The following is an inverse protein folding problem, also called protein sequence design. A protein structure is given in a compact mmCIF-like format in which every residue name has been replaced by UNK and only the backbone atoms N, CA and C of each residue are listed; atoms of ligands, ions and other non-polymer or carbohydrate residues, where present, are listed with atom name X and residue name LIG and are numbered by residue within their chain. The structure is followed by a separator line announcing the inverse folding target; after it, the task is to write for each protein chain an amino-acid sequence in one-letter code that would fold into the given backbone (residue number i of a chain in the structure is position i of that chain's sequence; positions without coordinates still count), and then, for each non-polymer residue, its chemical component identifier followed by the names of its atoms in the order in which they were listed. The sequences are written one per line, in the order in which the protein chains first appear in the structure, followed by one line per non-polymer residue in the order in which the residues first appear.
data_IF_404466349313
#
_entry.id   IF_404466349313
#
_cell.length_a   1.000
_cell.length_b   1.000
_cell.length_c   1.000
_cell.angle_alpha   90.00
_cell.angle_beta   90.00
_cell.angle_gamma   90.00
#
_symmetry.space_group_name_H-M   'P 1'
#
loop_
_entity.id
_entity.type
_entity.pdbx_description
1 polymer ?
#
# COMPACT_ATOMS: atom_id res chain seq x y z
N UNK A 1 -47.34 -27.84 88.46
CA UNK A 1 -47.16 -26.61 87.74
C UNK A 1 -46.40 -27.00 86.09
N UNK A 2 -47.43 -26.66 85.41
CA UNK A 2 -46.77 -27.17 84.10
C UNK A 2 -45.66 -26.35 83.31
N UNK A 3 -44.92 -26.92 82.72
CA UNK A 3 -43.79 -25.88 82.10
C UNK A 3 -44.82 -25.60 80.52
N UNK A 4 -45.06 -24.88 79.75
CA UNK A 4 -45.11 -24.62 78.70
C UNK A 4 -44.22 -24.64 77.59
N UNK A 5 -44.13 -25.15 77.13
CA UNK A 5 -42.58 -25.19 75.88
C UNK A 5 -43.62 -24.52 74.34
N UNK A 6 -43.10 -23.08 74.53
CA UNK A 6 -43.10 -22.06 73.29
C UNK A 6 -42.55 -22.97 72.00
N UNK A 7 -43.29 -23.78 71.13
CA UNK A 7 -42.49 -24.07 70.01
C UNK A 7 -42.60 -22.88 69.08
N UNK A 8 -41.15 -22.22 68.92
CA UNK A 8 -41.55 -21.09 67.72
C UNK A 8 -41.64 -22.04 66.00
N UNK A 9 -42.42 -21.29 65.44
CA UNK A 9 -42.87 -21.21 64.14
C UNK A 9 -41.14 -21.14 63.24
N UNK A 10 -40.43 -22.06 63.19
CA UNK A 10 -39.68 -21.77 62.06
C UNK A 10 -40.20 -21.45 60.88
N UNK A 11 -39.60 -20.29 59.73
CA UNK A 11 -39.50 -20.60 58.80
C UNK A 11 -39.26 -21.43 58.02
N UNK A 12 -39.61 -22.73 57.02
CA UNK A 12 -39.30 -23.64 56.49
C UNK A 12 -38.12 -23.99 56.11
N UNK A 13 -36.74 -25.03 55.95
CA UNK A 13 -35.89 -24.93 55.45
C UNK A 13 -35.40 -24.69 53.91
N UNK A 14 -36.99 -24.89 53.45
CA UNK A 14 -36.59 -24.56 52.01
C UNK A 14 -36.86 -23.28 51.99
N UNK A 15 -38.03 -22.56 52.57
CA UNK A 15 -37.88 -21.09 51.81
C UNK A 15 -36.68 -20.32 52.16
N UNK A 16 -35.91 -20.61 53.44
CA UNK A 16 -34.52 -20.06 53.59
C UNK A 16 -33.92 -20.38 52.79
N UNK A 17 -33.57 -21.81 51.95
CA UNK A 17 -32.80 -21.87 50.93
C UNK A 17 -32.87 -21.30 49.67
N UNK A 18 -33.96 -21.19 49.27
CA UNK A 18 -35.19 -19.96 48.23
C UNK A 18 -34.32 -18.25 48.10
N UNK A 19 -34.41 -17.73 49.56
CA UNK A 19 -33.71 -16.88 49.54
C UNK A 19 -32.41 -16.13 49.78
N UNK A 20 -31.70 -17.36 50.33
CA UNK A 20 -30.16 -17.51 50.41
C UNK A 20 -29.56 -17.87 48.50
N UNK A 21 -30.19 -18.12 47.75
CA UNK A 21 -29.77 -18.60 46.69
C UNK A 21 -29.70 -17.24 45.58
N UNK A 22 -31.01 -16.71 45.97
CA UNK A 22 -31.23 -15.31 44.97
C UNK A 22 -30.08 -14.54 45.40
N UNK A 23 -29.55 -14.49 46.40
CA UNK A 23 -28.62 -13.14 47.48
C UNK A 23 -27.33 -13.48 46.70
N UNK A 24 -26.82 -15.27 46.53
CA UNK A 24 -25.55 -15.55 46.16
C UNK A 24 -25.42 -15.40 44.24
N UNK A 25 -26.41 -15.58 43.91
CA UNK A 25 -26.50 -15.05 42.33
C UNK A 25 -26.41 -13.85 42.18
N UNK A 26 -27.15 -12.75 43.27
CA UNK A 26 -26.82 -11.22 42.71
C UNK A 26 -25.55 -10.80 43.73
N UNK A 27 -24.54 -11.63 44.39
CA UNK A 27 -23.24 -11.71 44.81
C UNK A 27 -22.15 -11.89 43.61
N UNK A 28 -22.79 -12.95 42.92
CA UNK A 28 -21.90 -13.34 41.86
C UNK A 28 -21.59 -12.62 40.48
N UNK A 29 -23.26 -12.30 40.23
CA UNK A 29 -22.85 -10.98 39.02
C UNK A 29 -22.63 -10.06 39.68
N UNK A 30 -22.67 -9.42 40.63
CA UNK A 30 -21.81 -8.34 40.94
C UNK A 30 -20.51 -8.38 40.91
N UNK A 31 -19.75 -9.80 41.71
CA UNK A 31 -18.22 -10.18 41.38
C UNK A 31 -17.78 -9.80 39.74
N UNK A 32 -19.07 -10.44 38.79
CA UNK A 32 -18.51 -11.02 37.59
C UNK A 32 -18.34 -9.60 36.85
N UNK A 33 -19.07 -8.11 37.38
CA UNK A 33 -19.30 -7.12 36.78
C UNK A 33 -17.98 -6.15 37.63
N UNK A 34 -17.23 -6.31 38.45
CA UNK A 34 -16.33 -5.86 39.27
C UNK A 34 -15.41 -6.14 38.74
N UNK A 35 -15.10 -7.63 37.97
CA UNK A 35 -13.85 -8.08 37.50
C UNK A 35 -13.77 -7.90 36.07
N UNK A 36 -14.93 -7.33 35.37
CA UNK A 36 -15.00 -7.12 33.73
C UNK A 36 -14.16 -5.34 34.12
N UNK A 37 -15.08 -5.18 34.59
CA UNK A 37 -14.50 -3.58 35.44
C UNK A 37 -13.13 -3.28 35.34
N UNK A 38 -12.27 -4.34 36.31
CA UNK A 38 -11.06 -4.55 36.74
C UNK A 38 -10.09 -4.89 35.13
N UNK A 39 -11.07 -5.79 34.68
CA UNK A 39 -9.76 -6.29 33.68
C UNK A 39 -9.86 -4.89 32.48
N UNK A 40 -11.28 -4.19 32.07
CA UNK A 40 -11.19 -3.56 31.13
C UNK A 40 -10.16 -2.36 31.21
N UNK A 41 -10.22 -1.82 32.72
CA UNK A 41 -8.98 -1.01 33.27
C UNK A 41 -7.73 -1.41 32.91
N UNK A 42 -7.63 -2.40 33.22
CA UNK A 42 -6.33 -2.77 32.85
C UNK A 42 -6.27 -2.88 31.32
N UNK A 43 -6.80 -3.57 30.38
CA UNK A 43 -6.60 -3.44 29.06
C UNK A 43 -6.88 -1.84 28.34
N UNK A 44 -7.76 -1.00 28.74
CA UNK A 44 -7.30 0.05 28.17
C UNK A 44 -6.21 0.84 28.92
N UNK A 45 -5.26 0.51 29.74
CA UNK A 45 -4.08 1.38 30.71
C UNK A 45 -3.18 0.87 29.26
N UNK A 46 -3.00 -0.77 28.92
CA UNK A 46 -2.08 -1.06 27.95
C UNK A 46 -2.61 -0.53 26.28
N UNK A 47 -3.61 -0.03 26.19
CA UNK A 47 -3.95 -0.13 24.92
C UNK A 47 -3.38 1.56 25.09
N UNK A 48 -3.78 2.77 26.14
CA UNK A 48 -2.87 3.68 25.82
C UNK A 48 -1.62 3.80 25.62
N UNK A 49 -1.38 2.81 26.26
CA UNK A 49 0.61 2.67 25.94
C UNK A 49 0.81 2.48 24.85
N UNK A 50 0.11 1.39 24.08
CA UNK A 50 0.60 1.02 22.63
C UNK A 50 0.24 2.44 21.59
N UNK A 51 -0.89 2.83 22.02
CA UNK A 51 -1.36 3.86 21.19
C UNK A 51 -0.44 5.36 21.46
N UNK A 52 0.09 5.89 22.33
CA UNK A 52 1.04 6.71 22.41
C UNK A 52 2.63 6.54 22.40
N UNK A 53 3.20 5.15 22.64
CA UNK A 53 4.01 4.92 22.35
C UNK A 53 4.81 4.30 21.49
N UNK A 54 4.15 3.79 20.35
CA UNK A 54 4.25 2.77 19.53
C UNK A 54 3.25 3.59 18.19
N UNK A 55 1.98 3.58 18.24
CA UNK A 55 1.09 4.17 17.22
C UNK A 55 1.83 5.79 16.77
N UNK A 56 2.01 6.29 17.76
CA UNK A 56 2.07 7.95 17.34
C UNK A 56 3.26 7.55 16.66
N UNK A 57 4.30 7.38 17.51
CA UNK A 57 5.84 7.39 16.37
C UNK A 57 5.45 6.79 15.10
N UNK A 58 5.05 5.62 15.14
CA UNK A 58 5.29 4.86 13.89
C UNK A 58 4.43 5.99 12.61
N UNK A 59 3.22 6.62 13.03
CA UNK A 59 2.50 7.53 12.49
C UNK A 59 3.21 8.68 11.64
N UNK A 60 4.03 9.58 12.90
CA UNK A 60 4.77 10.46 12.71
C UNK A 60 6.28 10.08 11.59
N UNK A 61 6.57 8.87 11.85
CA UNK A 61 7.49 8.50 10.78
C UNK A 61 6.79 8.43 9.13
N UNK A 62 5.85 7.68 8.87
CA UNK A 62 5.29 7.75 8.06
C UNK A 62 4.52 9.58 7.49
N UNK A 63 4.64 9.71 8.09
CA UNK A 63 4.21 11.51 8.12
C UNK A 63 5.06 12.19 7.30
N UNK A 64 6.23 11.86 8.47
CA UNK A 64 7.33 12.76 7.80
C UNK A 64 7.97 11.85 6.60
N UNK A 65 7.76 10.82 6.47
CA UNK A 65 7.77 9.90 4.99
C UNK A 65 7.04 10.50 3.72
N UNK A 66 5.66 10.65 3.96
CA UNK A 66 4.85 10.95 2.93
C UNK A 66 4.96 12.52 2.23
N UNK A 67 5.23 13.72 3.27
CA UNK A 67 5.30 14.83 3.24
C UNK A 67 6.87 15.54 3.06
N UNK A 68 7.63 14.90 3.08
CA UNK A 68 8.98 15.29 3.34
C UNK A 68 10.09 14.57 2.61
N UNK A 69 10.17 12.93 2.17
CA UNK A 69 10.80 12.53 1.57
C UNK A 69 10.45 11.99 -0.05
N UNK A 70 9.04 11.77 0.20
CA UNK A 70 7.93 11.37 -1.31
C UNK A 70 7.58 12.72 -1.74
N UNK A 71 7.55 13.44 -1.32
CA UNK A 71 7.70 14.84 -2.23
C UNK A 71 8.34 15.03 -3.28
N UNK A 72 8.65 14.01 -4.31
CA UNK A 72 8.72 14.03 -5.55
C UNK A 72 8.08 14.68 -6.55
N UNK A 73 8.64 15.59 -7.27
CA UNK A 73 7.58 15.87 -8.21
C UNK A 73 7.17 14.69 -9.03
N UNK A 74 5.62 14.54 -9.03
CA UNK A 74 5.01 13.62 -9.94
C UNK A 74 5.49 13.97 -10.77
N UNK A 75 5.84 12.86 -11.88
CA UNK A 75 5.96 13.13 -13.33
C UNK A 75 4.66 13.46 -13.77
N UNK A 76 4.21 14.93 -13.71
CA UNK A 76 2.99 15.50 -14.73
C UNK A 76 3.65 14.71 -16.29
N UNK A 77 2.90 14.23 -17.04
CA UNK A 77 2.91 13.52 -18.32
C UNK A 77 2.48 14.96 -18.81
N UNK A 78 3.92 15.61 -19.62
CA UNK A 78 3.35 16.91 -20.10
C UNK A 78 2.23 16.82 -21.58
N UNK A 79 2.36 15.55 -22.09
CA UNK A 79 1.13 15.47 -22.96
C UNK A 79 0.43 14.24 -22.81
N UNK A 80 -1.02 14.34 -22.97
CA UNK A 80 -1.79 13.70 -23.27
C UNK A 80 -1.84 12.70 -24.30
N UNK A 81 -2.00 11.40 -24.29
CA UNK A 81 -1.89 10.37 -25.25
C UNK A 81 -3.17 9.23 -25.42
N UNK A 82 -4.19 9.68 -26.28
CA UNK A 82 -5.44 9.05 -26.36
C UNK A 82 -5.62 7.97 -26.45
N UNK A 83 -5.03 6.77 -25.78
CA UNK A 83 -5.52 5.27 -25.95
C UNK A 83 -6.71 4.84 -26.19
N UNK A 84 -7.14 3.64 -26.70
CA UNK A 84 -8.52 3.45 -27.22
C UNK A 84 -9.08 2.98 -25.69
N UNK A 85 -8.59 2.43 -25.05
CA UNK A 85 -8.64 2.29 -23.00
C UNK A 85 -8.85 3.17 -22.37
N UNK A 86 -8.18 4.02 -22.37
CA UNK A 86 -8.27 5.26 -21.64
C UNK A 86 -10.08 6.18 -21.65
N UNK A 87 -10.13 6.50 -20.99
CA UNK A 87 -11.52 7.22 -20.79
C UNK A 87 -13.02 7.00 -21.51
N UNK A 88 -13.30 5.79 -21.39
CA UNK A 88 -14.09 5.05 -22.14
C UNK A 88 -15.69 5.42 -21.57
N UNK A 89 -16.51 6.34 -22.30
CA UNK A 89 -17.50 6.63 -21.65
C UNK A 89 -18.86 5.52 -22.74
N UNK A 90 -19.81 4.89 -21.89
CA UNK A 90 -20.66 4.75 -22.77
C UNK A 90 -22.16 5.64 -22.56
N UNK A 91 -22.07 6.29 -21.51
CA UNK A 91 -23.19 7.65 -20.99
C UNK A 91 -22.48 8.33 -20.49
N UNK A 92 -22.99 9.60 -20.72
CA UNK A 92 -22.82 11.01 -19.69
C UNK A 92 -22.93 10.85 -17.93
N UNK A 93 -22.13 11.05 -17.53
CA UNK A 93 -22.67 11.76 -15.79
C UNK A 93 -23.66 12.42 -15.72
N UNK A 94 -24.56 11.51 -14.43
CA UNK A 94 -25.67 12.63 -13.87
C UNK A 94 -25.45 13.84 -13.19
N UNK A 95 -24.32 14.92 -13.45
CA UNK A 95 -24.03 15.70 -13.33
C UNK A 95 -23.00 16.69 -14.11
N UNK A 96 -23.02 17.89 -13.95
CA UNK A 96 -22.04 18.94 -14.32
C UNK A 96 -22.10 18.56 -16.14
N UNK A 97 -20.99 18.68 -16.67
CA UNK A 97 -20.87 18.38 -17.99
C UNK A 97 -21.47 17.40 -18.43
N UNK A 98 -21.14 15.74 -17.36
CA UNK A 98 -21.45 14.97 -18.27
C UNK A 98 -19.86 14.16 -18.75
N UNK A 99 -19.18 14.45 -18.56
CA UNK A 99 -17.76 14.19 -18.76
C UNK A 99 -16.33 14.42 -17.60
N UNK A 100 -16.91 15.65 -16.96
CA UNK A 100 -16.03 15.24 -15.68
C UNK A 100 -15.83 13.77 -14.65
N UNK A 101 -15.52 13.80 -13.80
CA UNK A 101 -15.56 12.61 -12.94
C UNK A 101 -15.63 13.30 -11.39
N UNK A 102 -16.37 12.93 -10.36
CA UNK A 102 -16.87 13.56 -9.48
C UNK A 102 -15.47 13.59 -8.65
N UNK A 103 -14.15 13.18 -8.74
CA UNK A 103 -13.12 13.60 -8.22
C UNK A 103 -12.18 13.88 -9.47
N UNK A 104 -12.75 14.42 -10.31
CA UNK A 104 -11.54 15.34 -11.22
C UNK A 104 -10.80 16.57 -10.94
N UNK A 105 -9.64 16.77 -11.73
CA UNK A 105 -8.70 17.69 -11.27
C UNK A 105 -7.78 17.55 -12.60
N UNK A 106 -7.78 18.82 -12.89
CA UNK A 106 -7.65 19.13 -14.61
C UNK A 106 -5.72 19.26 -14.59
N UNK A 107 -5.39 19.36 -13.67
CA UNK A 107 -3.68 19.10 -13.76
C UNK A 107 -3.54 17.70 -13.61
N UNK A 108 -3.92 16.38 -13.40
CA UNK A 108 -3.61 15.30 -13.79
C UNK A 108 -4.54 14.68 -14.67
N UNK A 109 -5.76 14.86 -14.32
CA UNK A 109 -6.53 14.18 -15.68
C UNK A 109 -6.84 15.05 -17.30
N UNK A 110 -5.40 15.02 -17.66
CA UNK A 110 -5.07 15.77 -18.86
C UNK A 110 -5.96 14.67 -20.32
N UNK A 111 -6.58 15.99 -21.36
CA UNK A 111 -7.14 15.82 -21.97
C UNK A 111 -8.56 16.06 -22.18
N UNK A 112 -9.01 17.09 -21.42
CA UNK A 112 -9.84 17.89 -21.77
C UNK A 112 -9.61 19.15 -22.18
N UNK A 113 -10.90 19.90 -22.49
CA UNK A 113 -10.19 21.73 -22.66
C UNK A 113 -9.79 22.46 -21.58
N UNK A 114 -8.78 22.82 -21.25
CA UNK A 114 -8.34 23.26 -20.25
C UNK A 114 -9.44 24.75 -19.92
N UNK A 115 -10.16 24.88 -18.87
CA UNK A 115 -11.10 26.08 -18.77
C UNK A 115 -9.97 27.24 -18.17
N UNK A 116 -10.53 28.64 -18.52
CA UNK A 116 -9.67 29.62 -18.51
C UNK A 116 -9.18 29.54 -16.76
N UNK A 117 -9.86 29.33 -16.10
CA UNK A 117 -9.89 29.21 -14.40
C UNK A 117 -8.98 28.42 -13.96
N UNK A 118 -8.52 27.07 -14.39
CA UNK A 118 -7.39 26.15 -13.86
C UNK A 118 -6.50 26.79 -14.57
N UNK A 119 -6.30 27.50 -15.39
CA UNK A 119 -4.92 28.28 -16.08
C UNK A 119 -4.79 29.54 -14.90
N UNK A 120 -5.04 29.47 -14.08
CA UNK A 120 -5.19 30.89 -13.13
C UNK A 120 -4.71 30.30 -11.60
N UNK A 121 -5.27 28.92 -11.39
CA UNK A 121 -5.38 27.93 -10.76
C UNK A 121 -3.54 27.77 -10.73
N UNK A 122 -3.27 27.20 -12.25
CA UNK A 122 -1.86 26.62 -12.30
C UNK A 122 -0.89 27.56 -11.84
N UNK A 123 -1.07 28.89 -12.17
CA UNK A 123 -0.20 30.25 -12.19
C UNK A 123 0.25 30.63 -10.81
N UNK A 124 -0.99 29.94 -9.69
CA UNK A 124 -0.79 30.55 -8.81
C UNK A 124 -0.10 29.20 -7.66
N UNK A 125 0.02 28.47 -8.24
CA UNK A 125 0.39 26.98 -7.73
C UNK A 125 2.15 26.72 -7.82
N UNK A 126 2.59 28.28 -8.43
CA UNK A 126 4.27 28.07 -8.38
C UNK A 126 4.79 27.72 -7.21
N UNK A 127 5.64 26.93 -7.22
CA UNK A 127 5.96 26.13 -6.13
C UNK A 127 6.94 27.07 -4.97
N UNK A 128 6.03 26.69 -3.73
CA UNK A 128 5.97 27.69 -2.66
C UNK A 128 7.43 27.05 -2.13
N UNK A 129 8.10 28.06 -1.81
CA UNK A 129 9.43 28.38 -1.29
C UNK A 129 9.45 27.33 0.01
N UNK A 130 10.77 26.52 -0.22
CA UNK A 130 10.59 25.61 0.10
C UNK A 130 11.68 25.32 1.97
N UNK A 131 10.78 25.62 3.06
CA UNK A 131 11.18 25.71 4.55
C UNK A 131 12.40 25.43 4.36
N UNK A 132 12.99 26.40 5.61
CA UNK A 132 15.03 26.21 5.46
C UNK A 132 15.03 25.02 6.28
N UNK A 133 14.22 24.20 6.88
CA UNK A 133 14.27 22.97 7.41
C UNK A 133 14.36 21.84 6.20
N UNK A 134 13.34 21.84 5.55
CA UNK A 134 13.60 20.94 4.13
C UNK A 134 14.61 21.11 3.33
N UNK A 135 14.94 22.18 2.93
CA UNK A 135 16.35 22.58 2.11
C UNK A 135 17.32 21.50 2.99
N UNK A 136 17.58 22.09 3.79
CA UNK A 136 18.56 21.66 5.06
C UNK A 136 19.09 20.13 5.06
N UNK A 137 17.56 19.80 4.81
CA UNK A 137 16.80 18.24 5.33
C UNK A 137 17.95 17.71 3.61
N UNK A 138 17.18 18.18 2.68
CA UNK A 138 17.51 17.82 1.46
C UNK A 138 18.90 17.86 0.79
N UNK A 139 19.64 18.54 1.42
CA UNK A 139 21.04 19.22 1.13
C UNK A 139 22.09 18.34 1.90
N UNK A 140 21.89 17.70 3.18
CA UNK A 140 22.29 16.56 3.94
C UNK A 140 21.75 15.42 3.97
N UNK A 141 20.48 15.08 4.09
CA UNK A 141 20.46 13.69 4.40
C UNK A 141 19.97 12.86 3.56
N UNK A 142 19.29 14.05 2.12
CA UNK A 142 18.79 13.46 1.21
C UNK A 142 19.92 12.57 0.13
N UNK A 143 19.87 11.53 -0.86
CA UNK A 143 20.94 11.90 -1.97
C UNK A 143 20.55 12.66 -3.24
N UNK A 144 21.54 12.66 -4.10
CA UNK A 144 21.47 13.99 -5.02
C UNK A 144 19.95 13.76 -5.89
N UNK A 145 19.33 14.61 -6.25
CA UNK A 145 17.48 13.80 -6.46
C UNK A 145 17.99 13.49 -7.98
N UNK A 146 19.03 14.14 -8.80
CA UNK A 146 19.30 13.75 -10.67
C UNK A 146 20.37 12.54 -10.43
N UNK A 147 20.63 12.10 -8.69
CA UNK A 147 21.37 10.99 -9.05
C UNK A 147 20.23 9.51 -8.75
N UNK A 148 19.40 10.19 -8.27
CA UNK A 148 18.14 9.02 -7.61
C UNK A 148 17.91 8.82 -9.22
N UNK A 149 17.01 10.07 -9.82
CA UNK A 149 16.78 10.05 -11.02
C UNK A 149 17.70 9.19 -12.16
N UNK A 150 18.58 9.02 -12.10
CA UNK A 150 19.43 8.30 -12.87
C UNK A 150 19.03 6.91 -12.62
N UNK A 151 19.68 6.68 -11.16
CA UNK A 151 19.49 5.43 -10.95
C UNK A 151 18.41 4.63 -11.12
N UNK A 152 16.49 5.39 -11.02
CA UNK A 152 15.67 4.58 -11.53
C UNK A 152 15.59 4.39 -13.23
N UNK A 153 16.04 5.04 -13.76
CA UNK A 153 16.27 5.26 -15.10
C UNK A 153 17.34 4.17 -15.69
N UNK A 154 17.72 3.84 -15.19
CA UNK A 154 18.81 2.10 -15.48
C UNK A 154 18.31 1.43 -15.08
N UNK A 155 17.92 1.35 -13.84
CA UNK A 155 17.18 0.04 -13.29
C UNK A 155 15.81 0.22 -14.31
N UNK A 156 14.98 1.05 -14.79
CA UNK A 156 13.59 1.05 -15.45
C UNK A 156 14.48 0.59 -17.05
N UNK A 157 15.50 0.95 -17.42
CA UNK A 157 16.14 0.35 -18.77
C UNK A 157 16.75 -0.87 -18.18
N UNK A 158 17.29 -1.40 -17.58
CA UNK A 158 17.66 -3.29 -17.16
C UNK A 158 16.75 -4.03 -17.30
N UNK A 159 15.36 -3.23 -16.68
CA UNK A 159 14.09 -4.11 -16.68
C UNK A 159 13.42 -4.33 -18.28
N UNK A 160 13.78 -3.28 -19.04
CA UNK A 160 13.15 -3.39 -20.41
C UNK A 160 14.27 -4.31 -20.99
N UNK A 161 15.73 -4.51 -21.01
CA UNK A 161 16.45 -5.08 -21.77
C UNK A 161 15.98 -6.82 -21.16
N UNK A 162 15.65 -7.42 -19.95
CA UNK A 162 15.29 -8.48 -19.51
C UNK A 162 13.99 -8.48 -19.93
N UNK A 163 13.45 -7.85 -20.28
CA UNK A 163 11.95 -8.20 -20.53
C UNK A 163 11.89 -8.33 -22.17
N UNK A 164 13.29 -7.57 -22.96
CA UNK A 164 13.15 -8.17 -24.35
C UNK A 164 13.90 -9.78 -24.70
N UNK A 165 14.97 -10.02 -23.70
CA UNK A 165 15.34 -10.94 -24.13
C UNK A 165 14.59 -11.81 -23.69
N UNK A 166 13.79 -11.92 -22.53
CA UNK A 166 12.86 -12.61 -22.24
C UNK A 166 11.55 -13.33 -23.22
N UNK A 167 11.57 -12.16 -24.11
CA UNK A 167 10.65 -11.95 -25.21
C UNK A 167 10.74 -12.79 -26.42
N UNK A 168 11.96 -12.54 -26.47
CA UNK A 168 13.57 -13.07 -27.76
C UNK A 168 13.44 -14.90 -27.44
N UNK A 169 13.20 -14.96 -26.12
CA UNK A 169 13.66 -16.60 -25.70
C UNK A 169 12.49 -17.25 -25.99
N UNK A 170 11.37 -16.33 -25.52
CA UNK A 170 9.91 -17.39 -26.25
C UNK A 170 9.54 -16.84 -27.45
N UNK A 171 10.00 -16.29 -27.97
CA UNK A 171 9.97 -16.48 -30.03
C UNK A 171 11.11 -17.28 -30.33
N UNK A 172 12.05 -17.76 -29.94
CA UNK A 172 12.73 -18.86 -30.43
C UNK A 172 12.14 -20.05 -30.06
N UNK A 173 11.82 -21.19 -30.84
CA UNK A 173 12.08 -22.50 -30.47
C UNK A 173 12.85 -23.16 -29.98
N UNK A 174 13.02 -23.04 -28.75
CA UNK A 174 14.12 -24.30 -27.85
C UNK A 174 13.80 -25.76 -28.49
N UNK A 175 14.79 -25.79 -29.54
CA UNK A 175 15.06 -27.70 -30.04
C UNK A 175 15.98 -27.83 -28.91
N UNK A 176 15.70 -29.11 -28.59
CA UNK A 176 17.27 -29.71 -27.46
C UNK A 176 17.77 -28.97 -28.52
N UNK A 177 19.23 -29.46 -27.89
CA UNK A 177 21.18 -29.02 -28.23
C UNK A 177 21.03 -30.25 -29.22
N UNK A 178 21.43 -29.59 -30.37
CA UNK A 178 21.80 -30.54 -31.50
C UNK A 178 22.67 -31.87 -31.14
N UNK A 179 22.67 -32.95 -31.15
CA UNK A 179 23.36 -34.12 -30.54
C UNK A 179 25.14 -33.86 -31.13
N UNK A 180 25.10 -33.06 -32.07
CA UNK A 180 26.66 -32.92 -32.71
C UNK A 180 26.54 -31.22 -32.98
N UNK A 181 28.00 -30.09 -32.93
CA UNK A 181 27.74 -28.80 -32.66
C UNK A 181 28.63 -29.32 -34.51
N UNK A 182 28.03 -29.10 -35.54
CA UNK A 182 28.02 -28.90 -37.05
C UNK A 182 28.25 -27.53 -37.48
N UNK A 183 28.24 -26.35 -36.47
CA UNK A 183 28.88 -25.02 -36.80
C UNK A 183 30.26 -25.06 -36.68
N UNK A 184 30.90 -25.68 -35.32
CA UNK A 184 32.33 -26.14 -34.99
C UNK A 184 32.45 -26.79 -35.56
N UNK A 185 31.88 -28.22 -35.83
CA UNK A 185 32.73 -28.89 -37.12
C UNK A 185 33.06 -28.32 -38.18
N UNK A 186 31.99 -27.11 -39.08
CA UNK A 186 32.10 -27.18 -40.32
C UNK A 186 33.19 -26.08 -40.48
N UNK A 187 33.41 -25.34 -39.05
CA UNK A 187 34.35 -23.91 -38.75
C UNK A 187 36.23 -24.84 -38.95
N UNK A 188 36.00 -26.03 -38.19
CA UNK A 188 37.16 -26.92 -38.41
C UNK A 188 37.62 -27.87 -39.20
N UNK A 189 36.28 -27.77 -40.43
CA UNK A 189 36.50 -29.04 -41.05
C UNK A 189 36.19 -27.97 -42.52
N UNK A 190 36.54 -26.60 -42.79
CA UNK A 190 36.94 -25.16 -43.51
C UNK A 190 37.97 -25.64 -43.94
N UNK A 191 38.35 -26.34 -44.81
CA UNK A 191 40.07 -26.65 -45.44
C UNK A 191 39.75 -25.44 -46.71
N UNK A 192 40.44 -24.74 -46.87
CA UNK A 192 40.43 -23.48 -48.04
C UNK A 192 40.15 -24.44 -49.20
N UNK A 193 38.79 -24.19 -49.75
CA UNK A 193 38.82 -24.37 -51.16
C UNK A 193 40.21 -24.03 -52.29
N UNK A 194 40.96 -25.57 -52.38
CA UNK A 194 41.76 -25.41 -52.93
C UNK A 194 40.99 -25.89 -54.34
N UNK A 195 41.17 -24.42 -55.09
CA UNK A 195 40.45 -23.96 -56.07
C UNK A 195 41.50 -24.92 -57.00
N UNK A 196 40.84 -25.84 -58.39
CA UNK A 196 42.00 -26.47 -58.92
C UNK A 196 42.95 -25.17 -59.92
N UNK A 197 43.63 -25.92 -61.14
CA UNK A 197 44.48 -24.90 -61.56
C UNK A 197 43.52 -23.97 -62.36
N UNK A 198 42.53 -24.51 -62.75
CA UNK A 198 41.57 -23.87 -63.77
C UNK A 198 40.53 -22.79 -62.99
N UNK A 199 40.96 -22.69 -61.69
CA UNK A 199 39.91 -21.51 -60.51
C UNK A 199 38.76 -21.58 -60.38
N UNK A 200 38.53 -22.72 -60.71
CA UNK A 200 36.85 -22.79 -60.05
C UNK A 200 36.51 -23.95 -59.60
#
# INVERSE_FOLDING_TARGET
MAASRFQALGFSRRFQRIWNSGHRFQSSFRQALQEEEKHAEGTLKNWKRISLFIAIPATLTIGYKAFFVDHEEHPNPDNYVPYSHIRIRNKAFPWGDGDHSLFHNDHVNLGFEKTEEGEEEEAELAPKKDHWITKLIVDYLMDDPEENRKKRNEHMALIRERCDEYLEKKRKKQYPPEPMDFEGINTATLRATELGVDGY
#
